data_IF_676509861099
#
_entry.id   IF_676509861099
#
_cell.length_a   1.000
_cell.length_b   1.000
_cell.length_c   1.000
_cell.angle_alpha   90.00
_cell.angle_beta   90.00
_cell.angle_gamma   90.00
#
_symmetry.space_group_name_H-M   'P 1'
#
loop_
_entity.id
_entity.type
_entity.pdbx_description
1 polymer ?
#
# COMPACT_ATOMS: atom_id res chain seq x y z
N UNK A 1 -9.39 8.13 19.04
CA UNK A 1 -10.63 8.73 19.97
C UNK A 1 -11.29 9.85 20.02
N UNK A 2 -12.09 9.76 19.96
CA UNK A 2 -13.59 10.98 19.25
C UNK A 2 -13.95 11.96 20.72
N UNK A 3 -14.64 12.71 20.32
CA UNK A 3 -14.53 13.85 21.42
C UNK A 3 -16.30 13.23 22.00
N UNK A 4 -17.12 12.63 20.47
CA UNK A 4 -18.58 12.72 20.46
C UNK A 4 -18.75 11.32 20.01
N UNK A 5 -19.93 11.35 20.23
CA UNK A 5 -20.02 9.66 19.47
C UNK A 5 -20.41 10.09 18.29
N UNK A 6 -19.67 9.28 16.88
CA UNK A 6 -19.76 9.32 15.61
C UNK A 6 -20.03 8.18 14.66
N UNK A 7 -20.82 8.48 13.67
CA UNK A 7 -20.63 6.93 12.21
C UNK A 7 -19.58 7.67 11.46
N UNK A 8 -18.07 7.05 11.85
CA UNK A 8 -16.87 6.78 10.73
C UNK A 8 -16.52 5.72 9.86
N UNK A 9 -16.42 5.83 8.40
CA UNK A 9 -15.79 5.09 7.91
C UNK A 9 -14.96 5.61 7.29
N UNK A 10 -13.63 4.23 7.59
CA UNK A 10 -12.38 4.04 7.60
C UNK A 10 -11.88 3.36 6.70
N UNK A 11 -11.36 3.71 5.32
CA UNK A 11 -10.93 3.20 3.70
C UNK A 11 -9.66 3.13 3.54
N UNK A 12 -9.29 1.73 3.65
CA UNK A 12 -7.32 1.61 3.28
C UNK A 12 -7.88 0.98 1.81
N UNK A 13 -6.90 1.13 0.92
CA UNK A 13 -6.35 1.09 -0.37
C UNK A 13 -4.83 0.36 -0.43
N UNK A 14 -4.96 -0.64 -1.44
CA UNK A 14 -3.41 -1.06 -2.45
C UNK A 14 -4.26 -0.90 -3.63
N UNK A 15 -3.42 0.63 -4.32
CA UNK A 15 -4.02 1.03 -5.27
C UNK A 15 -2.58 1.21 -6.69
N UNK A 16 -2.83 0.20 -7.41
CA UNK A 16 -2.08 0.29 -8.60
C UNK A 16 -2.08 1.68 -9.74
N UNK A 17 -1.61 2.80 -9.77
CA UNK A 17 -1.96 4.26 -10.13
C UNK A 17 -0.29 4.33 -11.38
N UNK A 18 0.25 3.68 -12.24
CA UNK A 18 0.89 4.27 -13.23
C UNK A 18 0.90 4.49 -14.20
N UNK A 19 -1.33 4.01 -14.94
CA UNK A 19 -1.44 4.59 -15.94
C UNK A 19 -1.45 6.84 -16.12
N UNK A 20 -0.87 7.10 -14.62
CA UNK A 20 -1.16 8.28 -14.91
C UNK A 20 -2.00 9.02 -14.84
N UNK A 21 -3.82 8.22 -14.95
CA UNK A 21 -4.72 8.80 -15.03
C UNK A 21 -4.97 9.24 -13.53
N UNK A 22 -5.34 10.33 -13.05
CA UNK A 22 -5.91 10.69 -11.76
C UNK A 22 -7.31 10.69 -11.36
N UNK A 23 -7.55 10.06 -10.95
CA UNK A 23 -9.26 9.81 -10.83
C UNK A 23 -9.97 11.60 -10.14
N UNK A 24 -8.72 12.73 -9.94
CA UNK A 24 -9.31 13.48 -9.47
C UNK A 24 -8.69 14.53 -10.43
N UNK A 25 -9.72 14.80 -11.72
CA UNK A 25 -9.48 15.68 -12.62
C UNK A 25 -8.76 17.22 -12.02
N UNK A 26 -7.44 17.04 -12.40
CA UNK A 26 -6.41 17.95 -11.93
C UNK A 26 -6.71 18.67 -13.44
N UNK A 27 -7.34 20.28 -13.55
CA UNK A 27 -7.60 21.37 -14.34
C UNK A 27 -6.33 21.22 -15.34
N UNK A 28 -6.10 20.94 -16.68
CA UNK A 28 -4.96 21.13 -17.84
C UNK A 28 -4.75 22.44 -17.18
N UNK A 29 -3.18 21.86 -17.25
CA UNK A 29 -2.21 23.17 -16.75
C UNK A 29 -1.78 23.76 -18.12
N UNK A 30 -2.55 25.11 -18.11
CA UNK A 30 -1.92 25.56 -19.78
C UNK A 30 -0.55 25.83 -19.91
N UNK A 31 0.01 24.98 -20.41
CA UNK A 31 1.28 25.25 -21.01
C UNK A 31 1.38 26.74 -21.37
N UNK A 32 1.92 27.53 -21.13
CA UNK A 32 2.41 28.81 -21.68
C UNK A 32 3.38 28.40 -22.38
N UNK A 33 3.58 28.98 -24.14
CA UNK A 33 4.51 28.27 -24.88
C UNK A 33 5.50 28.75 -24.55
N UNK A 34 6.45 28.13 -24.25
CA UNK A 34 8.06 28.41 -24.07
C UNK A 34 8.75 28.41 -23.22
N UNK A 35 8.14 28.20 -22.08
CA UNK A 35 9.36 27.79 -20.58
C UNK A 35 9.12 26.52 -20.14
N UNK A 36 10.16 25.45 -20.68
CA UNK A 36 10.20 24.31 -20.09
C UNK A 36 10.82 24.38 -18.76
N UNK A 37 9.69 24.78 -17.42
CA UNK A 37 10.23 25.60 -15.81
C UNK A 37 9.61 24.12 -14.89
N UNK A 38 9.31 22.76 -15.56
CA UNK A 38 8.43 21.29 -14.42
C UNK A 38 9.75 20.57 -14.39
N UNK A 39 10.53 21.11 -13.69
CA UNK A 39 11.54 19.73 -13.02
C UNK A 39 10.94 18.11 -12.78
N UNK A 40 11.80 17.56 -13.87
CA UNK A 40 10.74 16.23 -13.94
C UNK A 40 9.97 15.51 -12.64
N UNK A 41 8.80 15.42 -12.53
CA UNK A 41 8.20 14.70 -11.51
C UNK A 41 8.00 13.70 -12.20
N UNK A 42 8.30 12.74 -11.63
CA UNK A 42 7.95 10.83 -12.27
C UNK A 42 6.66 10.58 -11.87
N UNK A 43 6.20 11.44 -10.49
CA UNK A 43 4.37 10.93 -10.80
C UNK A 43 3.59 11.80 -11.67
N UNK A 44 4.32 12.56 -12.64
CA UNK A 44 3.27 13.23 -13.64
C UNK A 44 3.95 12.38 -15.38
N UNK A 45 3.84 11.14 -15.04
CA UNK A 45 3.88 9.82 -16.19
C UNK A 45 3.25 11.14 -17.13
N UNK A 46 3.37 11.51 -18.27
CA UNK A 46 2.59 11.81 -19.19
C UNK A 46 1.76 10.29 -19.34
N UNK A 47 0.42 10.72 -19.69
CA UNK A 47 -0.29 9.80 -20.20
C UNK A 47 0.30 8.62 -20.90
N UNK A 48 0.84 7.31 -19.83
CA UNK A 48 1.98 5.96 -20.91
C UNK A 48 0.99 5.58 -21.50
N UNK A 49 0.70 5.51 -23.30
CA UNK A 49 -0.03 4.91 -24.22
C UNK A 49 -0.07 3.65 -24.00
N UNK A 50 0.81 2.72 -23.09
CA UNK A 50 0.86 1.60 -22.21
C UNK A 50 0.59 1.41 -21.48
N UNK A 51 0.20 0.08 -20.77
CA UNK A 51 -0.01 -0.32 -19.31
C UNK A 51 1.52 -0.62 -19.29
N UNK A 52 2.37 -0.16 -18.01
CA UNK A 52 3.54 -0.49 -18.07
C UNK A 52 3.56 -2.38 -16.82
N UNK A 53 2.48 -2.52 -15.87
CA UNK A 53 2.54 -2.85 -15.30
C UNK A 53 1.26 -3.88 -15.51
N UNK A 54 1.50 -5.18 -15.84
CA UNK A 54 0.14 -5.97 -16.33
C UNK A 54 -0.21 -6.99 -15.30
N UNK A 55 -1.73 -7.23 -14.80
CA UNK A 55 -2.19 -7.82 -13.80
C UNK A 55 -1.84 -9.34 -14.25
N UNK A 56 -1.31 -9.88 -12.93
CA UNK A 56 -1.10 -11.12 -13.33
C UNK A 56 -1.89 -12.04 -12.02
N UNK A 57 -2.09 -11.47 -10.87
CA UNK A 57 -2.74 -12.06 -9.75
C UNK A 57 -3.31 -11.03 -8.80
N UNK A 58 -5.23 -11.23 -8.55
CA UNK A 58 -4.94 -11.16 -7.22
C UNK A 58 -5.86 -11.61 -6.37
N UNK A 59 -6.14 -11.52 -5.37
CA UNK A 59 -6.27 -12.93 -3.51
C UNK A 59 -6.70 -11.79 -2.69
N UNK A 60 -8.16 -12.36 -1.99
CA UNK A 60 -8.42 -12.21 -0.69
C UNK A 60 -8.48 -13.25 -0.32
N UNK A 61 -8.34 -12.95 1.62
CA UNK A 61 -8.18 -13.79 2.13
C UNK A 61 -8.53 -13.33 3.36
N UNK A 62 -10.35 -12.70 4.02
CA UNK A 62 -10.41 -11.77 5.10
C UNK A 62 -10.02 -10.10 4.26
N UNK A 63 -9.18 -10.27 6.25
CA UNK A 63 -8.78 -8.39 5.71
C UNK A 63 -7.71 -8.73 4.67
N UNK A 64 -6.82 -8.75 4.46
CA UNK A 64 -5.66 -9.33 3.84
C UNK A 64 -5.80 -9.76 2.06
N UNK A 65 -5.19 -8.54 1.61
CA UNK A 65 -5.28 -8.47 -0.02
C UNK A 65 -3.62 -8.66 -0.38
N UNK A 66 -4.16 -8.96 -2.16
CA UNK A 66 -2.63 -9.31 -2.98
C UNK A 66 -2.59 -9.07 -3.90
N UNK A 67 -2.31 -8.19 -4.97
CA UNK A 67 -1.94 -7.81 -5.80
C UNK A 67 -0.50 -7.94 -6.65
N UNK A 68 -0.62 -8.80 -8.20
CA UNK A 68 0.82 -9.06 -8.46
C UNK A 68 0.76 -8.94 -9.94
N UNK A 69 2.03 -8.27 -10.19
CA UNK A 69 1.71 -7.77 -11.56
C UNK A 69 3.18 -8.09 -12.68
N UNK A 70 3.45 -7.99 -13.62
CA UNK A 70 4.63 -8.31 -14.88
C UNK A 70 4.57 -6.58 -15.23
N UNK A 71 5.75 -6.31 -14.86
CA UNK A 71 6.35 -4.98 -16.17
C UNK A 71 6.27 -5.15 -17.06
N UNK A 72 5.89 -5.03 -18.30
CA UNK A 72 6.11 -5.36 -19.73
C UNK A 72 7.54 -5.14 -20.34
N UNK A 73 8.30 -4.44 -19.71
CA UNK A 73 9.57 -3.95 -20.40
C UNK A 73 10.87 -4.65 -19.67
N UNK A 74 10.45 -4.69 -18.45
CA UNK A 74 11.57 -5.23 -17.74
C UNK A 74 11.69 -7.11 -17.63
N UNK A 75 10.22 -7.08 -17.48
CA UNK A 75 9.64 -8.60 -17.22
C UNK A 75 9.55 -8.85 -16.03
N UNK A 76 10.20 -7.79 -15.30
CA UNK A 76 9.79 -7.89 -13.60
C UNK A 76 8.88 -8.26 -13.19
N UNK A 77 8.55 -9.00 -12.01
CA UNK A 77 7.39 -9.57 -11.53
C UNK A 77 7.32 -8.62 -9.87
N UNK A 78 6.27 -7.74 -10.01
CA UNK A 78 6.01 -7.09 -8.94
C UNK A 78 5.01 -7.63 -7.77
N UNK A 79 5.12 -7.84 -6.52
CA UNK A 79 3.96 -8.17 -5.64
C UNK A 79 3.85 -7.44 -4.17
N UNK A 80 2.16 -6.88 -4.44
CA UNK A 80 2.19 -5.74 -3.03
C UNK A 80 1.18 -6.89 -2.39
N UNK A 81 1.31 -6.81 -0.92
CA UNK A 81 -0.16 -7.29 -0.65
C UNK A 81 -0.19 -6.63 1.16
N UNK A 82 -1.59 -6.57 1.67
CA UNK A 82 -1.29 -5.78 2.57
C UNK A 82 -2.53 -6.54 3.71
N UNK A 83 -2.24 -6.40 4.85
CA UNK A 83 -3.49 -6.93 5.80
C UNK A 83 -3.54 -6.28 7.06
N UNK A 84 -4.70 -6.77 7.42
CA UNK A 84 -5.22 -5.36 8.06
C UNK A 84 -6.29 -5.97 9.69
N UNK A 85 -5.92 -5.27 10.58
CA UNK A 85 -6.79 -5.61 12.08
C UNK A 85 -6.65 -4.24 12.63
N UNK A 86 -8.28 -4.75 13.53
CA UNK A 86 -9.15 -3.66 14.40
C UNK A 86 -9.05 -3.90 15.39
N UNK A 87 -8.62 -3.23 16.74
CA UNK A 87 -8.80 -3.32 17.83
C UNK A 87 -9.46 -2.15 18.45
N UNK A 88 -11.37 -2.76 18.44
CA UNK A 88 -11.73 -1.82 19.20
C UNK A 88 -13.33 -2.40 20.11
N UNK A 89 -13.93 -1.69 20.93
CA UNK A 89 -15.07 -2.34 21.26
C UNK A 89 -16.57 -1.55 21.26
N UNK A 90 -15.70 -0.66 19.82
CA UNK A 90 -17.04 -0.51 19.45
C UNK A 90 -17.79 -1.33 18.34
N UNK A 91 -19.01 -1.27 18.24
CA UNK A 91 -19.79 -2.27 17.16
C UNK A 91 -19.40 -1.79 15.88
N UNK A 92 -18.80 -2.77 14.70
CA UNK A 92 -18.00 -2.25 13.26
C UNK A 92 -18.47 -3.21 12.04
N UNK A 93 -18.91 -2.81 11.33
CA UNK A 93 -18.93 -3.64 10.24
C UNK A 93 -17.51 -3.67 9.09
N UNK A 94 -17.37 -5.00 8.08
CA UNK A 94 -16.58 -4.37 7.49
C UNK A 94 -16.52 -4.61 5.57
N UNK A 95 -16.34 -3.90 4.50
CA UNK A 95 -16.95 -4.27 3.32
C UNK A 95 -15.36 -4.37 2.32
N UNK A 96 -15.63 -5.17 1.21
CA UNK A 96 -14.17 -5.20 0.41
C UNK A 96 -14.10 -5.02 -0.68
N UNK A 97 -13.62 -4.29 -1.55
CA UNK A 97 -13.66 -4.54 -3.26
C UNK A 97 -12.50 -4.56 -3.53
N UNK A 98 -12.13 -5.72 -4.93
CA UNK A 98 -11.09 -6.12 -5.32
C UNK A 98 -10.68 -6.40 -6.59
N UNK A 99 -10.40 -5.33 -7.81
CA UNK A 99 -10.44 -5.39 -8.80
C UNK A 99 -8.52 -6.26 -9.57
N UNK A 100 -8.01 -5.60 -10.20
CA UNK A 100 -7.13 -6.16 -11.14
C UNK A 100 -5.98 -4.90 -10.17
N UNK A 101 -6.30 -3.44 -10.43
CA UNK A 101 -5.44 -2.68 -9.72
C UNK A 101 -5.65 -2.16 -8.53
N UNK A 102 -7.05 -2.30 -8.01
CA UNK A 102 -7.27 -1.71 -6.48
C UNK A 102 -7.82 -2.65 -5.36
N UNK A 103 -6.99 -3.11 -4.58
CA UNK A 103 -7.95 -3.39 -3.24
C UNK A 103 -8.18 -2.32 -2.14
N UNK A 104 -9.54 -2.66 -1.79
CA UNK A 104 -10.18 -1.69 -1.04
C UNK A 104 -10.79 -2.35 0.22
N UNK A 105 -10.23 -1.89 1.11
CA UNK A 105 -10.39 -2.28 2.69
C UNK A 105 -11.34 -1.01 3.66
N UNK A 106 -12.97 -1.31 3.59
CA UNK A 106 -13.49 -0.30 4.56
C UNK A 106 -14.24 -0.88 5.77
N UNK A 107 -13.71 -0.16 7.08
CA UNK A 107 -14.20 -0.36 8.00
C UNK A 107 -15.42 0.47 8.46
N UNK A 108 -17.06 0.54 8.83
CA UNK A 108 -17.34 1.42 9.02
C UNK A 108 -17.47 1.05 10.40
N UNK A 109 -17.92 2.29 11.96
CA UNK A 109 -17.19 2.15 13.18
C UNK A 109 -18.44 2.46 13.71
N UNK A 110 -19.61 2.23 14.43
CA UNK A 110 -20.41 3.46 15.29
C UNK A 110 -19.92 3.64 16.63
N UNK A 111 -18.42 4.64 16.26
CA UNK A 111 -17.77 5.09 17.49
C UNK A 111 -18.60 6.03 18.49
N UNK A 112 -18.29 5.60 19.53
CA UNK A 112 -18.42 6.32 20.61
C UNK A 112 -17.15 7.24 21.66
N UNK A 113 -17.79 8.24 22.20
CA UNK A 113 -16.81 8.98 22.87
C UNK A 113 -16.04 8.31 23.67
N UNK A 114 -14.92 8.59 23.86
CA UNK A 114 -13.73 8.39 24.57
C UNK A 114 -13.34 6.79 24.45
N UNK A 115 -13.70 6.12 23.36
CA UNK A 115 -13.54 4.78 23.06
C UNK A 115 -12.34 4.70 21.89
N UNK A 116 -11.77 4.01 22.04
CA UNK A 116 -10.39 4.09 21.08
C UNK A 116 -10.85 2.87 20.59
N UNK A 117 -10.47 3.30 19.04
CA UNK A 117 -10.32 2.22 17.72
C UNK A 117 -8.93 2.21 17.38
N UNK A 118 -8.51 0.93 16.88
CA UNK A 118 -6.81 1.12 16.46
C UNK A 118 -7.06 -0.15 15.50
N UNK A 119 -6.65 0.45 14.25
CA UNK A 119 -6.01 -0.18 13.01
C UNK A 119 -4.64 -0.40 12.59
N UNK A 120 -4.03 -1.16 12.09
CA UNK A 120 -3.15 -2.07 11.92
C UNK A 120 -2.93 -2.25 10.63
N UNK A 121 -2.36 -1.47 9.48
CA UNK A 121 -1.93 -2.30 8.24
C UNK A 121 -0.63 -2.76 8.31
N UNK A 122 -0.45 -3.78 7.82
CA UNK A 122 0.83 -4.47 7.54
C UNK A 122 1.28 -4.70 5.71
N UNK A 123 2.28 -3.76 5.62
CA UNK A 123 1.98 -3.91 3.94
C UNK A 123 3.41 -4.80 3.57
N UNK A 124 3.73 -5.78 2.43
CA UNK A 124 4.97 -6.11 2.27
C UNK A 124 4.78 -5.67 0.56
N UNK A 125 6.16 -5.87 0.28
CA UNK A 125 6.28 -6.02 -1.11
C UNK A 125 7.38 -6.73 -1.41
N UNK A 126 7.09 -7.50 -3.13
CA UNK A 126 8.48 -8.78 -3.41
C UNK A 126 8.64 -8.28 -4.66
N UNK A 127 9.65 -8.53 -5.24
CA UNK A 127 10.11 -8.02 -6.79
C UNK A 127 11.09 -9.40 -6.97
N UNK A 128 10.92 -9.40 -8.51
CA UNK A 128 12.23 -10.46 -8.78
C UNK A 128 11.93 -10.76 -10.58
N UNK A 129 12.75 -11.20 -11.09
CA UNK A 129 13.23 -11.12 -12.55
C UNK A 129 12.66 -12.79 -12.79
N UNK A 130 13.08 -13.82 -11.79
CA UNK A 130 13.43 -15.04 -12.52
C UNK A 130 12.07 -15.89 -11.44
N UNK A 131 11.03 -15.34 -10.33
CA UNK A 131 10.62 -15.35 -9.62
C UNK A 131 9.09 -15.68 -10.26
N UNK A 132 7.66 -16.81 -10.26
CA UNK A 132 6.47 -16.44 -10.69
C UNK A 132 6.26 -16.10 -9.88
N UNK A 133 4.97 -15.24 -10.22
CA UNK A 133 3.58 -14.02 -9.50
C UNK A 133 3.33 -14.93 -8.01
N UNK A 134 2.97 -16.26 -8.84
CA UNK A 134 2.21 -16.80 -7.47
C UNK A 134 3.39 -17.26 -6.14
N UNK A 135 4.60 -17.91 -6.47
CA UNK A 135 5.56 -18.23 -5.55
C UNK A 135 6.02 -16.31 -4.62
N UNK A 136 6.08 -15.39 -5.46
CA UNK A 136 6.26 -14.16 -4.71
C UNK A 136 4.85 -13.82 -3.59
N UNK A 137 3.60 -14.12 -4.50
CA UNK A 137 2.71 -14.15 -3.32
C UNK A 137 2.59 -14.36 -2.09
N UNK A 138 3.29 -16.05 -1.92
CA UNK A 138 3.48 -17.07 -1.25
C UNK A 138 4.35 -16.21 -0.33
N UNK A 139 5.38 -15.91 -0.77
CA UNK A 139 6.18 -15.03 0.17
C UNK A 139 5.63 -13.65 0.72
N UNK A 140 4.99 -12.85 0.05
CA UNK A 140 4.45 -11.90 0.73
C UNK A 140 3.53 -11.99 2.06
N UNK A 141 2.48 -13.33 1.86
CA UNK A 141 1.50 -13.52 2.80
C UNK A 141 2.65 -14.15 4.02
N UNK A 142 3.62 -15.05 3.90
CA UNK A 142 4.67 -15.40 4.90
C UNK A 142 5.76 -14.20 5.80
N UNK A 143 5.58 -13.07 4.56
CA UNK A 143 6.25 -11.51 5.44
C UNK A 143 4.98 -11.43 5.98
N UNK A 144 3.72 -10.87 5.62
CA UNK A 144 2.73 -10.60 6.41
C UNK A 144 2.53 -11.50 8.19
N UNK A 145 2.37 -12.80 8.15
CA UNK A 145 1.84 -13.15 8.43
C UNK A 145 3.29 -13.01 9.89
N UNK A 146 4.62 -12.93 9.79
CA UNK A 146 5.70 -12.80 10.14
C UNK A 146 5.22 -11.51 11.04
N UNK A 147 4.92 -10.24 10.35
CA UNK A 147 4.65 -9.08 10.86
C UNK A 147 3.49 -8.93 11.95
N UNK A 148 2.71 -9.35 11.15
CA UNK A 148 1.56 -9.51 12.45
C UNK A 148 1.75 -10.56 13.83
N UNK A 149 2.79 -11.86 13.49
CA UNK A 149 3.11 -12.27 14.69
C UNK A 149 4.10 -11.66 16.01
N UNK A 150 4.97 -11.01 15.08
CA UNK A 150 6.65 -9.90 15.77
C UNK A 150 5.62 -8.61 16.69
N UNK A 151 4.29 -8.00 15.45
CA UNK A 151 3.89 -6.72 15.87
C UNK A 151 5.21 -5.55 14.80
N UNK A 152 4.34 -4.31 15.77
CA UNK A 152 5.10 -2.99 14.89
C UNK A 152 6.15 -2.61 15.85
N UNK A 153 5.85 -3.01 16.99
CA UNK A 153 7.14 -2.73 18.38
C UNK A 153 8.44 -3.27 17.78
N UNK A 154 8.02 -4.33 17.66
CA UNK A 154 9.32 -5.33 17.58
C UNK A 154 9.91 -4.83 15.80
N UNK A 155 9.29 -4.84 15.23
CA UNK A 155 9.63 -4.81 13.85
C UNK A 155 10.30 -2.75 14.05
N UNK A 156 9.80 -1.89 14.55
CA UNK A 156 10.67 -0.69 14.67
C UNK A 156 12.06 -0.88 15.97
N UNK A 157 11.58 -1.79 16.48
CA UNK A 157 13.26 -1.84 17.43
C UNK A 157 14.21 -2.69 16.56
N UNK A 158 14.04 -3.40 15.67
CA UNK A 158 14.85 -4.07 14.72
C UNK A 158 15.40 -3.35 13.98
N UNK A 159 14.26 -2.15 12.90
CA UNK A 159 14.63 -1.28 12.72
C UNK A 159 15.54 -0.03 13.10
N UNK A 160 15.60 0.10 14.07
CA UNK A 160 16.04 1.08 15.08
C UNK A 160 17.56 0.15 15.49
N UNK A 161 18.07 -0.61 15.44
CA UNK A 161 19.10 -1.34 16.11
C UNK A 161 19.73 -1.71 14.79
N UNK A 162 19.04 -1.56 13.57
CA UNK A 162 20.00 -1.91 12.36
C UNK A 162 20.47 -0.77 11.70
N UNK A 163 19.56 0.23 12.05
CA UNK A 163 19.67 1.63 11.68
C UNK A 163 21.30 1.78 12.44
N UNK A 164 21.58 2.20 13.77
CA UNK A 164 22.55 2.43 14.55
C UNK A 164 23.48 1.32 14.62
N UNK A 165 23.80 0.31 14.08
CA UNK A 165 24.51 0.16 13.82
C UNK A 165 25.33 0.04 11.87
N UNK A 166 24.47 0.54 11.14
CA UNK A 166 24.61 0.96 10.11
C UNK A 166 25.58 2.32 9.72
N UNK A 167 24.92 3.18 11.14
CA UNK A 167 25.42 4.43 10.60
C UNK A 167 26.56 4.91 11.82
N UNK A 168 26.80 3.76 12.61
CA UNK A 168 28.42 3.51 13.67
C UNK A 168 29.34 2.73 12.31
N UNK A 169 28.76 2.25 11.60
CA UNK A 169 29.96 1.42 10.58
C UNK A 169 30.23 2.60 9.30
N UNK A 170 29.02 3.32 9.18
CA UNK A 170 29.26 4.12 7.71
C UNK A 170 29.44 6.04 8.15
N UNK A 171 29.83 6.09 9.33
CA UNK A 171 29.93 7.57 9.79
C UNK A 171 31.34 8.11 9.77
N UNK A 172 31.24 8.49 8.94
CA UNK A 172 32.50 9.74 8.14
C UNK A 172 32.90 10.89 9.24
N UNK A 173 33.81 10.65 10.11
CA UNK A 173 33.94 12.01 10.64
C UNK A 173 34.93 13.12 9.64
#
# INVERSE_FOLDING_TARGET
VLDADASIAISSQLFNRQDGIDEFEQPPVEFEKGRATTAFDPRRAEALTERVLQPRLKRAIGARYTLGFRCTNSGMTVVAGIDHTIDTENEWEESTSLSDDLAKHLYRVKAKAGQRIRIVKNISYHSSRGVPTRELADRSDRTLDRAAAEGHEFAARQQREWLVDFWDRTDVE
#
